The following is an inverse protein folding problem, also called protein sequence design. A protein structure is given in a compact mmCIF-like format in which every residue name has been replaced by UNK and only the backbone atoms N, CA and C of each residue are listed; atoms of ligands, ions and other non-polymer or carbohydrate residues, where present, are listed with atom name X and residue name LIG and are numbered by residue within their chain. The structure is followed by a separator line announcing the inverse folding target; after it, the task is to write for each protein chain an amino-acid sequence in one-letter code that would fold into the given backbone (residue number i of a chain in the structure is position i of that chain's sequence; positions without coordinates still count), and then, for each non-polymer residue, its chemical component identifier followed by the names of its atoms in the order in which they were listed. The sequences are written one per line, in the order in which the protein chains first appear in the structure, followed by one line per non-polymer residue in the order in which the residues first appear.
data_IF_900742721369
#
_entry.id   IF_900742721369
#
_cell.length_a   1.000
_cell.length_b   1.000
_cell.length_c   1.000
_cell.angle_alpha   90.00
_cell.angle_beta   90.00
_cell.angle_gamma   90.00
#
_symmetry.space_group_name_H-M   'P 1'
#
loop_
_entity.id
_entity.type
_entity.pdbx_description
1 polymer ?
#
# COMPACT_ATOMS: atom_id res chain seq x y z
N UNK A 1 -20.30 2.26 -2.12
CA UNK A 1 -20.65 3.12 -3.58
C UNK A 1 -19.41 3.34 -4.19
N UNK A 2 -19.67 4.04 -5.21
CA UNK A 2 -18.50 4.36 -6.78
C UNK A 2 -17.11 4.69 -5.98
N UNK A 3 -16.96 5.64 -4.65
CA UNK A 3 -15.81 5.50 -3.88
C UNK A 3 -14.87 3.98 -3.74
N UNK A 4 -15.98 3.31 -2.83
CA UNK A 4 -15.50 2.12 -2.53
C UNK A 4 -14.85 1.21 -3.79
N UNK A 5 -15.89 1.18 -5.23
CA UNK A 5 -15.52 0.42 -6.16
C UNK A 5 -14.37 0.79 -7.01
N UNK A 6 -14.15 1.97 -6.90
CA UNK A 6 -13.62 2.36 -7.41
C UNK A 6 -11.48 2.31 -6.59
N UNK A 7 -11.60 2.41 -5.19
CA UNK A 7 -10.77 2.40 -4.45
C UNK A 7 -10.64 0.55 -4.37
N UNK A 8 -11.59 -0.44 -4.67
CA UNK A 8 -11.17 -1.88 -5.25
C UNK A 8 -10.72 -2.35 -6.58
N UNK A 9 -10.99 -0.95 -7.39
CA UNK A 9 -9.94 -1.12 -8.82
C UNK A 9 -9.01 -0.72 -8.47
N UNK A 10 -8.40 -0.08 -7.00
CA UNK A 10 -7.08 0.17 -7.05
C UNK A 10 -6.40 -1.27 -6.91
N UNK A 11 -6.80 -1.96 -5.51
CA UNK A 11 -6.18 -3.03 -5.01
C UNK A 11 -6.33 -4.28 -6.44
N UNK A 12 -7.34 -4.78 -7.20
CA UNK A 12 -7.23 -5.33 -7.99
C UNK A 12 -6.42 -5.14 -9.08
N UNK A 13 -6.07 -3.49 -9.41
CA UNK A 13 -4.85 -3.20 -10.50
C UNK A 13 -3.37 -3.57 -9.62
N UNK A 14 -3.35 -3.57 -8.44
CA UNK A 14 -1.74 -3.74 -7.97
C UNK A 14 -1.76 -5.38 -8.06
N UNK A 15 -2.43 -6.06 -7.43
CA UNK A 15 -2.74 -7.51 -7.78
C UNK A 15 -2.47 -8.09 -8.98
N UNK A 16 -3.03 -7.33 -10.30
CA UNK A 16 -2.99 -7.86 -11.79
C UNK A 16 -1.28 -7.22 -12.29
N UNK A 17 -1.23 -6.48 -11.71
CA UNK A 17 0.27 -5.77 -11.59
C UNK A 17 1.44 -6.54 -11.30
N UNK A 18 1.32 -7.37 -10.21
CA UNK A 18 2.06 -7.96 -8.93
C UNK A 18 2.48 -9.68 -9.63
N UNK A 19 1.36 -10.14 -10.07
CA UNK A 19 1.16 -11.35 -10.28
C UNK A 19 1.95 -11.39 -12.16
N UNK A 20 1.68 -10.15 -12.78
CA UNK A 20 2.50 -10.06 -14.02
C UNK A 20 3.68 -10.05 -14.40
N UNK A 21 3.92 -9.25 -13.23
CA UNK A 21 5.74 -9.00 -12.76
C UNK A 21 6.33 -10.76 -12.24
N UNK A 22 5.51 -11.20 -11.29
CA UNK A 22 5.70 -12.12 -10.99
C UNK A 22 5.61 -13.42 -11.80
N UNK A 23 5.21 -13.53 -13.01
CA UNK A 23 4.95 -14.71 -14.06
C UNK A 23 6.17 -14.82 -14.86
N UNK A 24 6.59 -13.37 -15.01
CA UNK A 24 7.57 -12.58 -16.11
C UNK A 24 9.12 -12.92 -14.95
N UNK A 25 9.16 -12.90 -13.92
CA UNK A 25 10.21 -12.93 -13.14
C UNK A 25 10.78 -14.64 -13.22
N UNK A 26 9.79 -15.64 -12.87
CA UNK A 26 9.51 -17.19 -13.18
C UNK A 26 10.80 -17.25 -14.22
N UNK A 27 10.33 -16.53 -15.20
CA UNK A 27 11.29 -17.74 -16.43
C UNK A 27 12.75 -17.06 -16.82
N UNK A 28 12.79 -15.99 -15.76
CA UNK A 28 14.08 -15.61 -15.08
C UNK A 28 14.84 -17.28 -14.57
N UNK A 29 14.78 -18.33 -14.14
CA UNK A 29 14.73 -19.57 -13.24
C UNK A 29 16.01 -19.77 -14.19
N UNK A 30 17.14 -20.34 -13.79
CA UNK A 30 18.10 -21.33 -14.49
C UNK A 30 17.46 -22.53 -13.88
N UNK A 31 17.21 -22.80 -15.83
CA UNK A 31 16.50 -24.42 -16.16
C UNK A 31 18.29 -25.38 -15.88
N UNK A 32 19.07 -24.64 -15.78
CA UNK A 32 20.47 -25.68 -15.66
C UNK A 32 21.78 -24.98 -14.96
N UNK A 33 22.31 -26.06 -14.00
CA UNK A 33 23.74 -25.83 -13.15
C UNK A 33 23.83 -25.39 -11.70
N UNK A 34 23.32 -23.88 -11.86
CA UNK A 34 23.13 -23.60 -10.79
C UNK A 34 21.99 -23.60 -9.75
N UNK A 35 22.24 -23.44 -8.44
CA UNK A 35 20.94 -23.88 -7.59
C UNK A 35 19.52 -22.94 -7.92
N UNK A 36 18.40 -23.26 -8.20
CA UNK A 36 17.30 -22.78 -8.35
C UNK A 36 17.50 -22.20 -6.98
N UNK A 37 16.93 -20.48 -7.74
CA UNK A 37 16.36 -19.95 -6.03
C UNK A 37 14.88 -20.45 -6.06
N UNK A 38 14.94 -21.57 -4.59
CA UNK A 38 13.82 -21.96 -4.86
C UNK A 38 12.93 -21.12 -4.05
N UNK A 39 13.57 -20.80 -2.97
CA UNK A 39 12.80 -19.61 -1.67
C UNK A 39 13.36 -18.53 -1.65
N UNK A 40 12.40 -17.95 -0.84
CA UNK A 40 12.91 -16.10 -0.16
C UNK A 40 14.39 -16.03 0.60
N UNK A 41 15.03 -17.44 1.40
CA UNK A 41 16.41 -17.73 1.92
C UNK A 41 17.49 -17.73 0.75
N UNK A 42 17.10 -18.27 -0.59
CA UNK A 42 17.87 -18.51 -1.43
C UNK A 42 18.12 -16.97 -2.60
N UNK A 43 17.56 -16.05 -2.22
CA UNK A 43 17.90 -14.81 -2.99
C UNK A 43 19.61 -14.48 -3.08
N UNK A 44 19.78 -13.54 -3.98
CA UNK A 44 21.12 -13.33 -4.43
C UNK A 44 21.72 -12.33 -3.27
N UNK A 45 20.28 -11.05 -2.99
CA UNK A 45 21.11 -10.33 -2.28
C UNK A 45 19.84 -10.11 -0.84
N UNK A 46 20.08 -10.91 0.21
CA UNK A 46 19.29 -10.75 1.53
C UNK A 46 19.71 -9.61 2.19
N UNK A 47 20.50 -8.90 1.82
CA UNK A 47 20.43 -7.32 2.66
C UNK A 47 19.96 -6.34 2.25
N UNK A 48 19.89 -6.48 0.64
CA UNK A 48 18.97 -5.55 -0.05
C UNK A 48 17.56 -5.80 0.50
N UNK A 49 17.41 -7.34 0.30
CA UNK A 49 16.09 -7.48 0.62
C UNK A 49 15.23 -7.31 2.21
N UNK A 50 16.07 -6.99 2.99
CA UNK A 50 15.75 -6.93 4.16
C UNK A 50 15.62 -5.68 4.74
N UNK A 51 16.89 -4.89 3.62
CA UNK A 51 16.56 -3.36 3.82
C UNK A 51 15.40 -2.77 3.25
N UNK A 52 14.77 -3.24 2.29
CA UNK A 52 13.55 -2.43 1.27
C UNK A 52 12.48 -2.98 1.98
N UNK A 53 12.37 -4.25 2.81
CA UNK A 53 10.88 -4.71 3.26
C UNK A 53 11.02 -4.38 4.95
N UNK A 54 11.85 -3.83 5.36
CA UNK A 54 12.00 -3.65 7.04
C UNK A 54 13.13 -2.61 7.06
N UNK A 55 12.97 -2.05 6.06
CA UNK A 55 13.86 -0.49 6.64
C UNK A 55 14.28 0.03 8.05
N UNK A 56 13.09 -0.44 9.50
CA UNK A 56 13.56 0.07 10.66
C UNK A 56 14.25 -1.54 11.65
N UNK A 57 14.51 -2.67 10.52
CA UNK A 57 15.06 -3.57 11.27
C UNK A 57 13.86 -4.86 11.14
N UNK A 58 14.47 -6.10 11.06
CA UNK A 58 13.68 -7.34 11.25
C UNK A 58 12.69 -7.25 11.75
N UNK A 59 11.36 -7.45 11.08
CA UNK A 59 9.94 -7.55 11.58
C UNK A 59 10.12 -9.20 12.47
N UNK A 60 9.36 -9.85 13.41
CA UNK A 60 8.91 -10.82 13.25
C UNK A 60 7.61 -11.11 13.77
N UNK A 61 6.52 -11.95 13.22
CA UNK A 61 7.29 -12.59 11.98
C UNK A 61 7.19 -12.08 10.60
N UNK A 62 7.95 -12.74 9.64
CA UNK A 62 8.64 -11.92 8.57
C UNK A 62 7.77 -12.48 6.90
N UNK A 63 8.04 -11.87 6.08
CA UNK A 63 7.61 -12.50 4.69
C UNK A 63 8.92 -12.96 4.24
N UNK A 64 9.97 -13.45 5.03
CA UNK A 64 11.46 -13.69 4.66
C UNK A 64 11.33 -15.17 4.93
N UNK A 65 11.14 -15.49 5.78
CA UNK A 65 10.86 -16.53 6.70
C UNK A 65 10.38 -16.77 7.72
N UNK A 66 10.28 -18.34 7.71
CA UNK A 66 9.28 -18.99 8.96
C UNK A 66 10.32 -19.88 9.98
N UNK A 67 9.53 -20.48 11.14
CA UNK A 67 10.23 -21.10 11.77
C UNK A 67 10.73 -22.83 11.05
N UNK A 68 9.88 -22.91 9.74
CA UNK A 68 10.09 -23.64 8.81
C UNK A 68 11.13 -23.94 7.83
N UNK A 69 11.19 -22.55 7.47
CA UNK A 69 12.25 -22.45 6.77
C UNK A 69 11.94 -20.88 5.61
N UNK A 70 12.78 -20.94 4.59
CA UNK A 70 12.00 -19.21 3.41
C UNK A 70 10.66 -19.88 2.62
N UNK A 71 10.11 -19.13 2.35
CA UNK A 71 8.99 -19.10 1.48
C UNK A 71 9.11 -19.29 0.51
N UNK A 72 8.04 -20.30 -0.51
CA UNK A 72 7.99 -20.46 -1.55
C UNK A 72 8.07 -18.98 -2.58
N UNK A 73 9.27 -19.20 -3.68
CA UNK A 73 10.27 -17.70 -4.34
C UNK A 73 8.68 -17.14 -5.19
N UNK A 74 7.97 -17.86 -5.69
CA UNK A 74 6.94 -17.06 -6.91
C UNK A 74 5.77 -16.32 -5.46
N UNK A 75 5.04 -16.93 -4.54
CA UNK A 75 4.34 -16.28 -3.54
C UNK A 75 5.04 -15.20 -3.01
N UNK A 76 6.38 -15.37 -2.49
CA UNK A 76 7.47 -14.58 -1.68
C UNK A 76 7.44 -13.15 -2.85
N UNK A 77 7.18 -13.16 -3.47
CA UNK A 77 8.08 -12.31 -4.59
C UNK A 77 6.18 -11.39 -5.15
N UNK A 78 5.76 -12.34 -5.51
CA UNK A 78 4.41 -11.58 -5.35
C UNK A 78 3.93 -10.64 -4.14
N UNK A 79 3.68 -11.50 -3.25
CA UNK A 79 3.20 -10.80 -2.03
C UNK A 79 3.87 -9.99 -1.39
N UNK A 80 5.54 -9.80 -1.86
CA UNK A 80 6.11 -8.06 -1.78
C UNK A 80 6.06 -7.48 -2.07
N UNK A 81 6.16 -7.53 -3.81
CA UNK A 81 5.37 -6.54 -4.47
C UNK A 81 4.19 -5.93 -4.03
N UNK A 82 3.20 -6.82 -3.50
CA UNK A 82 2.35 -6.31 -3.33
C UNK A 82 2.12 -5.13 -2.08
N UNK A 83 2.82 -5.82 -0.85
CA UNK A 83 3.12 -5.32 0.33
C UNK A 83 4.03 -3.70 -0.23
N UNK A 84 5.15 -3.68 -0.68
CA UNK A 84 5.61 -2.65 -1.13
C UNK A 84 5.49 -1.38 -2.02
N UNK A 85 4.26 -1.49 -3.02
CA UNK A 85 3.18 -0.96 -3.75
C UNK A 85 2.18 -0.55 -2.72
N UNK A 86 1.22 -0.83 -2.24
CA UNK A 86 0.56 -0.47 -0.56
C UNK A 86 1.32 0.71 0.07
N UNK A 87 2.19 -0.08 0.54
CA UNK A 87 2.79 0.61 1.58
C UNK A 87 3.44 1.83 1.00
N UNK A 88 3.99 2.13 -0.01
CA UNK A 88 4.87 3.31 -0.50
C UNK A 88 3.63 4.44 -1.26
N UNK A 89 2.31 3.83 -2.09
CA UNK A 89 1.19 4.49 -2.60
C UNK A 89 0.15 4.98 -1.06
N UNK A 90 0.54 4.26 -0.13
CA UNK A 90 -0.01 4.77 1.33
C UNK A 90 0.43 6.29 1.55
N UNK A 91 1.61 6.04 2.26
CA UNK A 91 2.93 7.04 2.34
C UNK A 91 2.79 8.35 1.58
N UNK A 92 3.11 8.32 -0.01
CA UNK A 92 3.30 9.29 -0.50
C UNK A 92 1.62 9.83 -1.27
N UNK A 93 0.38 9.13 -1.12
CA UNK A 93 -1.13 9.44 -1.95
C UNK A 93 -1.82 9.46 -0.78
N UNK A 94 -2.19 8.20 0.55
CA UNK A 94 -3.14 8.40 0.96
C UNK A 94 -3.04 9.10 2.40
N UNK A 95 -1.87 8.67 3.19
CA UNK A 95 -1.57 9.59 4.31
C UNK A 95 -1.48 11.32 4.39
N UNK A 96 -1.07 11.39 3.40
CA UNK A 96 -1.05 12.79 3.74
C UNK A 96 -2.21 13.77 3.11
N UNK A 97 -2.45 14.98 3.76
CA UNK A 97 -3.86 15.72 3.65
C UNK A 97 -3.84 16.41 1.90
N UNK A 98 -2.94 16.21 1.78
CA UNK A 98 -2.29 16.54 -0.35
C UNK A 98 -0.92 15.94 -0.34
N UNK A 99 -0.81 15.45 -1.58
CA UNK A 99 0.17 14.40 -1.85
C UNK A 99 1.77 15.22 -2.31
N UNK A 100 1.23 16.49 -2.76
CA UNK A 100 2.16 17.95 -2.91
C UNK A 100 2.62 18.63 -2.14
N UNK A 101 2.25 18.56 -0.92
CA UNK A 101 2.77 19.05 0.58
C UNK A 101 3.76 18.72 0.95
N UNK A 102 4.83 19.49 1.31
CA UNK A 102 5.88 19.05 2.10
C UNK A 102 5.25 18.33 3.32
N UNK A 103 6.40 17.45 4.17
CA UNK A 103 5.96 16.77 5.18
C UNK A 103 5.43 17.66 6.79
N UNK A 104 6.30 18.48 6.89
CA UNK A 104 5.79 19.45 8.04
C UNK A 104 4.36 20.49 7.50
N UNK A 105 4.55 20.80 6.52
CA UNK A 105 2.97 21.28 6.42
C UNK A 105 2.29 20.57 6.03
N UNK A 106 2.38 19.12 5.64
CA UNK A 106 1.12 18.11 5.62
C UNK A 106 1.09 17.70 7.27
N UNK A 107 2.01 17.57 8.02
CA UNK A 107 1.20 17.46 8.89
C UNK A 107 0.67 18.29 9.78
N UNK A 108 1.05 19.56 9.80
CA UNK A 108 0.53 21.33 10.52
C UNK A 108 -0.81 21.04 9.34
N UNK A 109 -1.13 20.74 8.75
CA UNK A 109 -2.85 20.93 8.16
C UNK A 109 -4.00 19.64 8.46
N UNK A 110 -3.01 18.47 8.68
CA UNK A 110 -3.88 17.61 9.29
C UNK A 110 -4.36 17.60 10.60
N UNK A 111 -3.02 18.06 11.62
CA UNK A 111 -3.44 18.45 13.19
C UNK A 111 -4.62 19.50 13.15
N UNK A 112 -4.07 20.82 12.16
CA UNK A 112 -5.38 21.72 12.28
C UNK A 112 -7.12 20.56 11.95
N UNK A 113 -6.78 20.18 10.55
CA UNK A 113 -8.17 19.00 10.53
C UNK A 113 -8.32 18.63 11.22
N UNK A 114 -8.10 18.17 12.39
CA UNK A 114 -8.42 17.11 13.46
C UNK A 114 -9.07 17.99 14.53
N UNK A 115 -8.54 19.06 14.86
CA UNK A 115 -9.17 19.96 15.78
C UNK A 115 -10.48 20.70 15.11
N UNK A 116 -10.46 20.64 13.55
CA UNK A 116 -11.87 20.80 12.96
C UNK A 116 -12.94 19.88 13.49
N UNK A 117 -12.34 18.72 12.63
CA UNK A 117 -13.21 18.11 12.93
C UNK A 117 -13.51 17.18 14.05
N UNK A 118 -12.84 17.73 15.19
CA UNK A 118 -12.90 17.77 16.57
C UNK A 118 -14.80 18.32 17.59
N UNK A 119 -14.51 19.89 16.74
CA UNK A 119 -15.26 20.84 17.17
C UNK A 119 -16.47 20.62 16.72
N UNK A 120 -16.16 20.91 14.89
CA UNK A 120 -17.43 20.99 14.16
C UNK A 120 -17.93 19.73 13.55
N UNK A 121 -19.35 19.62 12.97
CA UNK A 121 -20.01 18.54 12.29
C UNK A 121 -19.49 18.28 11.15
N UNK A 122 -19.90 17.36 10.58
CA UNK A 122 -18.90 16.11 8.80
C UNK A 122 -19.20 17.71 8.03
N UNK A 123 -20.49 18.29 7.70
CA UNK A 123 -20.84 19.36 7.07
C UNK A 123 -19.76 20.60 6.67
N UNK A 124 -19.61 21.05 8.20
CA UNK A 124 -18.91 22.01 8.42
C UNK A 124 -17.06 21.80 8.39
N UNK A 125 -16.89 20.44 9.16
CA UNK A 125 -15.16 20.01 8.76
C UNK A 125 -14.93 19.66 7.70
N UNK A 126 -15.74 19.13 6.96
CA UNK A 126 -16.07 18.53 5.23
C UNK A 126 -15.74 19.70 4.23
N UNK A 127 -16.66 20.83 4.77
CA UNK A 127 -15.96 22.24 3.62
C UNK A 127 -14.83 22.65 4.32
N UNK A 128 -14.03 22.61 4.90
CA UNK A 128 -12.96 23.15 5.46
C UNK A 128 -11.87 22.27 5.03
N UNK A 129 -11.96 20.73 4.91
CA UNK A 129 -10.97 19.49 4.04
C UNK A 129 -11.10 20.21 2.33
N UNK A 130 -12.49 20.30 2.07
CA UNK A 130 -12.10 20.59 0.62
C UNK A 130 -11.86 21.84 0.38
N UNK A 131 -12.42 23.07 1.04
CA UNK A 131 -11.57 24.20 0.51
C UNK A 131 -10.19 24.42 0.73
N UNK A 132 -9.42 23.33 2.19
CA UNK A 132 -8.25 23.95 1.73
C UNK A 132 -7.31 22.86 1.22
N UNK A 133 -7.71 21.89 0.63
CA UNK A 133 -7.53 20.71 -0.20
C UNK A 133 -7.73 21.40 -1.66
N UNK A 134 -8.22 22.52 -2.02
CA UNK A 134 -8.56 22.76 -3.30
C UNK A 134 -7.27 23.89 -3.36
N UNK A 135 -7.56 25.02 -2.29
CA UNK A 135 -6.70 25.73 -2.27
C UNK A 135 -5.58 25.57 -2.53
N UNK A 136 -4.64 24.37 -2.19
CA UNK A 136 -3.40 24.11 -2.43
C UNK A 136 -3.55 23.62 -3.72
N UNK A 137 -4.20 22.92 -4.05
CA UNK A 137 -4.37 22.30 -5.05
C UNK A 137 -4.56 23.84 -6.73
N UNK A 138 -4.82 24.34 -5.96
CA UNK A 138 -4.81 25.62 -7.00
C UNK A 138 -3.43 26.28 -7.15
N UNK A 139 -2.65 26.13 -6.57
CA UNK A 139 -1.01 26.24 -6.46
C UNK A 139 -0.34 25.28 -7.62
N UNK A 140 -0.79 24.64 -8.11
CA UNK A 140 -0.30 23.60 -9.04
C UNK A 140 -0.93 23.10 -10.20
N UNK A 141 -0.21 23.83 -11.13
CA UNK A 141 -0.72 23.52 -13.00
C UNK A 141 -0.76 22.16 -13.06
N UNK A 142 -1.83 21.84 -14.17
CA UNK A 142 -1.36 20.09 -14.51
C UNK A 142 -0.44 19.80 -15.18
N UNK A 143 1.10 20.77 -15.41
CA UNK A 143 2.42 20.03 -16.09
C UNK A 143 3.12 19.60 -14.50
N UNK A 144 2.55 20.83 -13.50
CA UNK A 144 3.72 20.40 -12.46
C UNK A 144 2.90 18.78 -11.73
N UNK A 145 1.37 18.96 -11.56
CA UNK A 145 1.23 17.65 -11.04
C UNK A 145 1.47 16.26 -11.74
N UNK A 146 1.72 16.68 -13.35
CA UNK A 146 2.29 15.37 -13.91
C UNK A 146 3.53 15.21 -13.87
N UNK A 147 4.28 16.32 -13.87
CA UNK A 147 6.16 15.89 -13.45
C UNK A 147 5.96 15.05 -12.13
N UNK A 148 5.18 16.00 -11.02
CA UNK A 148 5.45 15.18 -9.97
C UNK A 148 4.84 13.36 -9.73
N UNK A 149 3.77 13.33 -10.46
CA UNK A 149 3.80 11.64 -10.71
C UNK A 149 4.78 11.21 -11.53
N UNK A 150 5.25 11.53 -12.53
CA UNK A 150 6.15 11.21 -13.19
C UNK A 150 7.17 11.10 -12.62
N UNK A 151 8.25 11.22 -11.81
CA UNK A 151 8.86 11.43 -10.95
C UNK A 151 8.79 10.34 -9.65
N UNK A 152 7.29 10.74 -9.35
CA UNK A 152 7.31 9.59 -8.25
C UNK A 152 7.12 8.38 -8.67
N UNK A 153 6.60 7.88 -10.11
CA UNK A 153 6.37 6.98 -10.74
C UNK A 153 8.02 5.93 -11.04
N UNK A 154 8.76 6.91 -11.45
CA UNK A 154 10.08 6.62 -11.57
C UNK A 154 10.96 6.34 -10.51
N UNK A 155 10.25 6.99 -8.97
CA UNK A 155 11.31 6.59 -8.18
C UNK A 155 10.80 5.12 -7.63
N UNK A 156 9.01 5.01 -7.44
CA UNK A 156 8.68 3.42 -7.13
C UNK A 156 9.53 2.44 -7.86
N UNK A 157 9.65 2.55 -9.52
CA UNK A 157 10.20 1.57 -10.38
C UNK A 157 11.15 1.58 -9.91
N UNK A 158 12.77 2.14 -10.15
CA UNK A 158 14.22 2.87 -9.69
C UNK A 158 14.40 2.18 -8.95
N UNK A 159 13.95 3.02 -8.01
CA UNK A 159 14.20 3.15 -6.64
C UNK A 159 13.81 2.03 -5.49
N UNK A 160 12.68 1.16 -5.62
CA UNK A 160 11.98 0.65 -4.88
C UNK A 160 11.61 -1.01 -5.73
N UNK A 161 10.97 -1.02 -6.69
CA UNK A 161 10.71 -2.49 -7.40
C UNK A 161 11.53 -3.26 -7.78
N UNK A 162 12.48 -2.39 -9.10
CA UNK A 162 13.79 -2.65 -9.80
C UNK A 162 15.00 -3.50 -8.61
N UNK A 163 15.46 -2.45 -7.60
CA UNK A 163 16.05 -3.01 -6.83
C UNK A 163 15.88 -4.26 -5.65
N UNK A 164 14.81 -4.34 -5.45
CA UNK A 164 14.06 -5.23 -5.17
C UNK A 164 13.79 -6.44 -6.05
N UNK A 165 13.74 -6.46 -7.28
CA UNK A 165 14.04 -7.36 -8.51
C UNK A 165 14.97 -8.36 -8.17
N UNK A 166 16.27 -7.02 -8.48
CA UNK A 166 17.53 -7.74 -8.93
C UNK A 166 18.10 -8.51 -7.55
N UNK A 167 17.87 -8.12 -6.40
CA UNK A 167 18.00 -8.77 -5.69
C UNK A 167 17.78 -10.40 -4.89
N UNK A 168 16.63 -10.32 -5.56
CA UNK A 168 15.69 -11.65 -5.54
C UNK A 168 16.45 -12.59 -6.75
N UNK A 169 16.27 -11.91 -8.34
CA UNK A 169 16.71 -12.81 -9.63
C UNK A 169 18.01 -12.30 -10.05
N UNK A 170 19.04 -11.20 -9.74
CA UNK A 170 20.10 -10.67 -10.29
C UNK A 170 19.95 -9.77 -11.30
N UNK A 171 20.69 -9.39 -12.08
CA UNK A 171 21.03 -8.38 -12.93
C UNK A 171 19.81 -8.31 -14.51
N UNK A 172 19.77 -9.70 -14.37
CA UNK A 172 18.96 -10.06 -15.72
C UNK A 172 17.29 -9.48 -15.31
N UNK A 173 17.34 -9.43 -13.85
CA UNK A 173 15.40 -9.08 -13.70
C UNK A 173 15.17 -7.76 -14.19
N UNK A 174 14.53 -7.25 -15.05
CA UNK A 174 13.58 -6.09 -16.02
C UNK A 174 12.78 -5.64 -15.92
N UNK A 175 12.04 -4.80 -15.03
CA UNK A 175 10.55 -4.28 -15.49
C UNK A 175 10.49 -3.88 -16.95
N UNK A 176 9.23 -4.68 -17.77
CA UNK A 176 9.02 -4.08 -19.37
C UNK A 176 8.32 -2.84 -18.84
N UNK A 177 7.96 -2.42 -20.58
CA UNK A 177 7.13 -1.54 -20.34
C UNK A 177 6.00 -1.73 -20.50
N UNK A 178 5.51 -3.01 -20.66
CA UNK A 178 3.85 -2.95 -20.09
C UNK A 178 4.19 -3.09 -18.26
N UNK A 179 5.34 -3.39 -17.17
CA UNK A 179 4.87 -3.52 -16.55
C UNK A 179 5.09 -1.96 -15.84
N UNK A 180 6.08 -0.96 -16.23
CA UNK A 180 6.31 0.13 -16.25
C UNK A 180 4.70 1.32 -16.24
N UNK A 181 3.82 0.71 -17.50
CA UNK A 181 2.50 1.42 -17.47
C UNK A 181 1.77 0.74 -16.62
N UNK A 182 1.61 -0.01 -16.64
CA UNK A 182 0.65 -1.25 -15.26
C UNK A 182 0.78 0.00 -14.23
N UNK A 183 2.00 0.18 -13.78
CA UNK A 183 2.43 0.59 -11.73
C UNK A 183 2.15 2.45 -12.44
N UNK A 184 2.52 3.06 -13.34
CA UNK A 184 2.13 4.54 -13.59
C UNK A 184 0.41 4.31 -14.24
N UNK A 185 -0.53 3.44 -14.42
CA UNK A 185 -1.68 3.11 -14.34
C UNK A 185 -2.25 2.74 -12.81
N UNK A 186 -1.86 2.40 -12.48
CA UNK A 186 -2.23 1.89 -10.44
C UNK A 186 -1.56 3.24 -9.62
N UNK A 187 -0.72 4.16 -9.97
CA UNK A 187 -0.68 5.55 -9.02
C UNK A 187 -1.36 6.57 -9.53
N UNK A 188 -1.71 6.22 -10.89
CA UNK A 188 -2.38 7.58 -11.34
C UNK A 188 -4.51 7.36 -10.90
N UNK A 189 -4.19 5.95 -10.55
CA UNK A 189 -5.42 5.73 -10.07
C UNK A 189 -5.88 5.74 -8.65
N UNK A 190 -4.66 5.75 -8.01
CA UNK A 190 -5.04 6.40 -6.52
C UNK A 190 -4.64 8.08 -6.34
N UNK A 191 -3.92 8.74 -6.81
CA UNK A 191 -4.12 10.19 -7.13
C UNK A 191 -5.61 10.25 -7.39
N UNK A 192 -6.17 10.18 -8.15
CA UNK A 192 -7.32 10.55 -8.61
C UNK A 192 -8.44 10.02 -7.97
N UNK A 193 -8.04 9.01 -7.45
CA UNK A 193 -9.02 8.16 -6.36
C UNK A 193 -9.11 9.43 -4.61
N UNK A 194 -7.43 9.32 -4.22
CA UNK A 194 -7.37 10.66 -3.32
C UNK A 194 -7.97 11.94 -3.60
N UNK A 195 -7.77 12.37 -4.64
CA UNK A 195 -8.81 13.86 -4.91
C UNK A 195 -10.24 13.77 -4.86
N UNK A 196 -10.58 12.55 -5.32
CA UNK A 196 -12.38 12.43 -5.39
C UNK A 196 -12.95 12.36 -4.25
N UNK A 197 -12.07 11.73 -3.14
CA UNK A 197 -12.57 11.80 -2.11
C UNK A 197 -12.13 13.00 -1.09
N UNK A 198 -11.14 13.86 -1.77
CA UNK A 198 -10.74 15.21 -0.68
C UNK A 198 -11.36 16.23 -0.92
N UNK A 199 -12.14 15.97 -2.36
CA UNK A 199 -12.70 17.52 -2.80
C UNK A 199 -14.73 17.31 -3.25
N UNK A 200 -15.24 16.15 -2.31
CA UNK A 200 -16.46 16.30 -2.04
C UNK A 200 -16.90 16.38 -0.45
N UNK A 201 -17.78 17.38 -0.50
CA UNK A 201 -18.03 18.23 1.05
C UNK A 201 -18.82 16.98 1.60
N UNK A 202 -19.93 16.72 0.99
CA UNK A 202 -20.59 15.97 1.67
C UNK A 202 -20.67 14.11 1.87
N UNK A 203 -19.38 13.89 1.59
CA UNK A 203 -18.93 12.43 1.79
C UNK A 203 -18.67 12.83 3.37
N UNK A 204 -18.63 11.28 3.94
CA UNK A 204 -17.65 10.79 5.16
C UNK A 204 -16.14 11.36 4.35
N UNK A 205 -15.21 10.80 5.65
CA UNK A 205 -13.53 11.20 5.50
C UNK A 205 -12.95 9.48 5.45
N UNK A 206 -12.86 9.07 4.25
CA UNK A 206 -11.89 7.75 3.67
C UNK A 206 -10.88 7.47 3.88
N UNK A 207 -10.50 6.77 4.93
CA UNK A 207 -9.07 6.46 5.48
C UNK A 207 -8.39 4.96 4.84
N UNK A 208 -7.88 5.00 3.31
CA UNK A 208 -7.32 4.02 3.27
C UNK A 208 -6.48 3.28 4.57
N UNK A 209 -6.39 2.20 5.33
CA UNK A 209 -5.93 1.19 5.65
C UNK A 209 -4.44 0.46 5.70
N UNK A 210 -3.37 0.42 5.99
CA UNK A 210 -2.21 0.24 6.13
C UNK A 210 -1.96 -0.59 7.38
N UNK A 211 -1.99 -1.93 7.62
CA UNK A 211 -1.56 -2.46 9.36
C UNK A 211 -0.30 -2.37 8.91
N UNK A 212 0.66 -2.33 10.23
CA UNK A 212 2.03 -2.72 10.13
C UNK A 212 2.15 -4.45 10.26
N UNK A 213 3.18 -4.34 9.72
CA UNK A 213 3.87 -6.00 10.16
C UNK A 213 4.02 -6.23 11.59
N UNK A 214 3.28 -7.64 12.25
CA UNK A 214 3.59 -8.25 13.28
C UNK A 214 2.43 -7.40 14.21
N UNK A 215 0.93 -6.94 13.28
CA UNK A 215 0.23 -6.37 14.31
C UNK A 215 -0.68 -7.75 14.34
N UNK A 216 -1.14 -7.70 15.28
CA UNK A 216 -2.72 -8.98 15.64
C UNK A 216 -3.58 -8.92 14.89
N UNK A 217 -4.10 -9.78 14.11
CA UNK A 217 -5.07 -10.18 13.37
C UNK A 217 -5.95 -9.62 14.04
N UNK A 218 -6.88 -8.88 13.43
CA UNK A 218 -8.30 -8.13 14.17
C UNK A 218 -9.16 -8.69 12.59
N UNK A 219 -10.19 -9.60 12.82
CA UNK A 219 -11.50 -9.68 11.97
C UNK A 219 -12.42 -8.65 11.84
N UNK A 220 -12.47 -7.97 12.28
CA UNK A 220 -13.46 -6.88 11.89
C UNK A 220 -12.58 -5.88 10.57
N UNK A 221 -11.12 -5.40 10.89
CA UNK A 221 -10.64 -4.70 9.83
C UNK A 221 -9.85 -5.39 8.67
N UNK A 222 -9.62 -6.84 8.85
CA UNK A 222 -8.55 -7.56 8.25
C UNK A 222 -9.52 -8.97 7.76
N UNK A 223 -9.16 -8.96 6.70
CA UNK A 223 -9.28 -10.64 6.28
C UNK A 223 -8.14 -11.42 5.63
N UNK A 224 -8.05 -12.13 5.80
CA UNK A 224 -6.96 -13.53 5.40
C UNK A 224 -6.99 -13.84 3.79
N UNK A 225 -5.69 -13.86 3.42
CA UNK A 225 -5.70 -14.91 2.25
C UNK A 225 -6.71 -16.15 2.00
N UNK A 226 -7.61 -16.27 1.60
CA UNK A 226 -8.38 -17.72 1.80
C UNK A 226 -8.06 -18.96 1.23
N UNK A 227 -6.97 -19.40 2.44
CA UNK A 227 -6.19 -20.81 2.40
C UNK A 227 -6.92 -21.38 3.95
N UNK A 228 -7.28 -22.58 4.66
CA UNK A 228 -7.56 -22.91 5.20
C UNK A 228 -6.43 -23.50 6.27
N UNK A 229 -6.42 -23.30 7.85
CA UNK A 229 -7.32 -23.30 8.46
C UNK A 229 -7.53 -21.34 8.98
N UNK A 230 -8.58 -20.77 8.99
CA UNK A 230 -8.46 -19.22 9.18
C UNK A 230 -7.46 -19.15 10.14
N UNK A 231 -6.57 -17.70 10.47
CA UNK A 231 -5.95 -17.43 11.43
C UNK A 231 -6.45 -17.21 12.38
N UNK A 232 -5.88 -17.44 13.64
CA UNK A 232 -6.48 -17.29 15.00
C UNK A 232 -6.14 -15.91 15.32
N UNK A 233 -7.32 -15.48 16.78
CA UNK A 233 -7.17 -14.48 16.79
C UNK A 233 -5.86 -13.74 17.60
N UNK A 234 -5.55 -12.44 17.32
CA UNK A 234 -4.12 -11.74 17.92
C UNK A 234 -3.29 -12.67 17.15
N UNK A 235 -2.95 -13.54 16.04
CA UNK A 235 -1.99 -14.21 15.49
C UNK A 235 -1.33 -12.45 15.24
N UNK A 236 -0.20 -12.59 14.95
CA UNK A 236 0.89 -11.51 14.89
C UNK A 236 0.53 -11.81 13.03
N UNK A 237 0.21 -10.48 12.20
CA UNK A 237 0.07 -10.43 10.52
C UNK A 237 1.74 -10.69 10.46
N UNK A 238 1.54 -11.03 9.25
CA UNK A 238 3.20 -10.88 8.42
C UNK A 238 3.04 -9.34 7.46
N UNK A 239 2.00 -9.01 7.01
CA UNK A 239 1.92 -7.86 6.11
C UNK A 239 0.60 -7.60 5.77
N UNK A 240 0.14 -6.44 5.23
CA UNK A 240 -0.91 -6.24 4.16
C UNK A 240 -0.52 -6.18 2.81
N UNK A 241 -1.34 -7.13 2.70
CA UNK A 241 -0.69 -7.11 0.79
C UNK A 241 -2.44 -6.41 -0.01
N UNK A 242 -3.32 -6.19 0.98
CA UNK A 242 -4.51 -4.84 -0.21
C UNK A 242 -5.25 -3.96 0.91
N UNK A 243 -4.64 -2.94 0.96
CA UNK A 243 -4.98 -2.04 1.65
C UNK A 243 -6.91 -2.52 2.30
N UNK A 244 -7.16 -1.78 3.15
CA UNK A 244 -8.39 -1.34 3.85
C UNK A 244 -8.89 -0.51 3.50
N UNK A 245 -10.39 -0.57 3.71
CA UNK A 245 -10.73 1.23 4.11
C UNK A 245 -11.95 1.64 4.96
N UNK A 246 -11.53 2.49 5.66
CA UNK A 246 -12.25 2.81 6.61
C UNK A 246 -13.11 4.43 6.30
N UNK A 247 -14.45 4.71 6.57
CA UNK A 247 -15.14 5.84 6.45
C UNK A 247 -15.11 6.90 7.83
N UNK A 248 -14.98 7.60 8.03
CA UNK A 248 -15.33 8.30 9.31
C UNK A 248 -16.37 9.51 9.48
N UNK A 249 -17.19 9.28 10.18
CA UNK A 249 -18.15 11.06 10.31
C UNK A 249 -17.59 11.68 11.59
N UNK A 250 -17.26 12.87 11.25
CA UNK A 250 -17.24 13.65 12.46
C UNK A 250 -18.58 14.28 13.15
N UNK A 251 -18.99 13.82 14.29
CA UNK A 251 -20.00 14.53 15.82
C UNK A 251 -19.95 15.78 15.38
N UNK A 252 -19.00 16.28 15.71
CA UNK A 252 -18.29 18.08 16.74
C UNK A 252 -18.51 17.99 17.86
N UNK A 253 -18.80 18.67 18.73
CA UNK A 253 -18.72 19.14 20.02
C UNK A 253 -17.97 18.10 21.12
N UNK A 254 -16.66 17.87 20.21
CA UNK A 254 -15.53 17.72 21.39
C UNK A 254 -15.76 15.87 21.42
N UNK A 255 -16.45 15.15 20.21
CA UNK A 255 -16.48 14.01 20.01
C UNK A 255 -15.71 13.46 19.12
N UNK A 256 -15.09 12.44 19.94
CA UNK A 256 -14.37 11.36 18.58
C UNK A 256 -15.50 10.84 17.29
N UNK A 257 -14.35 11.22 16.61
CA UNK A 257 -15.25 10.63 14.44
C UNK A 257 -15.72 9.22 14.96
N UNK A 258 -16.81 9.19 14.53
CA UNK A 258 -17.22 7.44 14.65
C UNK A 258 -16.66 6.98 12.78
N UNK A 259 -16.39 5.62 13.28
CA UNK A 259 -15.60 4.98 12.17
C UNK A 259 -16.19 3.87 12.04
N UNK A 260 -16.39 3.50 10.47
CA UNK A 260 -17.17 2.62 9.52
C UNK A 260 -16.08 1.66 8.66
N UNK A 261 -15.67 0.45 8.63
CA UNK A 261 -15.20 -0.56 7.80
C UNK A 261 -16.06 -0.25 6.40
N UNK A 262 -15.39 -0.28 4.95
CA UNK A 262 -16.24 -0.14 4.28
C UNK A 262 -15.42 -1.47 3.41
N UNK A 263 -14.06 -1.85 3.28
CA UNK A 263 -12.85 -2.68 3.18
C UNK A 263 -12.69 -3.09 3.77
N UNK A 264 -12.83 -4.86 4.35
CA UNK A 264 -11.13 -5.38 4.99
C UNK A 264 -9.43 -5.80 4.35
N UNK A 265 -8.94 -4.78 4.34
CA UNK A 265 -7.61 -4.95 4.50
C UNK A 265 -7.40 -6.64 3.91
N UNK A 266 -6.60 -6.61 3.10
CA UNK A 266 -6.29 -8.44 2.97
C UNK A 266 -4.85 -8.24 3.50
N UNK A 267 -4.68 -9.40 4.23
CA UNK A 267 -2.92 -9.70 5.29
C UNK A 267 -3.17 -10.87 4.95
N UNK A 268 -1.90 -11.25 5.57
CA UNK A 268 -1.01 -12.64 5.21
C UNK A 268 -1.08 -13.07 6.29
N UNK A 269 -1.06 -14.33 6.65
CA UNK A 269 -0.34 -14.62 8.13
C UNK A 269 0.35 -15.78 8.11
N UNK A 270 0.99 -16.35 8.66
CA UNK A 270 1.91 -17.75 9.02
C UNK A 270 0.87 -18.96 8.05
N UNK A 271 -0.24 -18.78 8.49
CA UNK A 271 -1.17 -20.18 7.83
C UNK A 271 -1.45 -20.36 7.08
N UNK A 272 -1.10 -19.29 5.94
CA UNK A 272 -1.18 -19.40 4.33
C UNK A 272 0.07 -19.90 3.62
N UNK A 273 1.20 -19.96 4.00
CA UNK A 273 2.06 -21.37 4.06
C UNK A 273 2.24 -22.61 4.57
N UNK A 274 1.69 -22.65 6.11
CA UNK A 274 1.34 -24.18 6.68
C UNK A 274 0.19 -24.72 5.87
N UNK A 275 -0.53 -24.68 5.04
CA UNK A 275 -1.54 -24.94 4.35
C UNK A 275 -1.10 -25.92 3.23
#
# INVERSE_FOLDING_TARGET
GEITAAFRSINRAIDDVCRDIGEDMAKLRPTGKGLPVKTSLNVRDMATIRQILYPQGLANPSLIESSSGGRPIDEFVELALQFLINRDIDYHIFQPFHPMLKPEANMFVTELYEGVRLRDPQVISGRWRVSTFEAHQATHDQLSIKRWLDNYISQLIHYLLQPFLVAVYGEAARMTHKHNQSIASVVTKAYQWNQMVKTEVILLDFHPCLFPTGAPYDSKGMKSIERTPAPSAAEPILTTVALGLESSEAEGEGRAPKFVWQEQAVVLTNAYFES
#
